data_IF_570899340060
#
_entry.id   IF_570899340060
#
_cell.length_a   1.000
_cell.length_b   1.000
_cell.length_c   1.000
_cell.angle_alpha   90.00
_cell.angle_beta   90.00
_cell.angle_gamma   90.00
#
_symmetry.space_group_name_H-M   'P 1'
#
loop_
_entity.id
_entity.type
_entity.pdbx_description
1 polymer ?
#
# COMPACT_ATOMS: atom_id res chain seq x y z
N UNK A 1 -1.83 9.59 -16.58
CA UNK A 1 -1.16 8.46 -15.40
C UNK A 1 -0.23 9.23 -14.46
N UNK A 2 -0.56 8.75 -13.42
CA UNK A 2 0.37 9.53 -12.09
C UNK A 2 2.33 9.89 -12.59
N UNK A 3 2.12 10.97 -13.07
CA UNK A 3 3.73 11.10 -13.42
C UNK A 3 4.13 11.27 -11.75
N UNK A 4 4.46 10.00 -11.00
CA UNK A 4 5.23 10.19 -9.67
C UNK A 4 6.14 11.36 -9.54
N UNK A 5 6.42 11.95 -8.71
CA UNK A 5 7.65 13.36 -8.36
C UNK A 5 8.63 12.37 -8.61
N UNK A 6 9.24 12.86 -9.50
CA UNK A 6 11.00 12.59 -9.58
C UNK A 6 11.84 12.78 -8.61
N UNK A 7 12.07 12.17 -7.38
CA UNK A 7 12.93 12.40 -6.55
C UNK A 7 13.84 10.84 -6.55
N UNK A 8 15.39 10.98 -6.95
CA UNK A 8 16.51 10.56 -6.82
C UNK A 8 15.80 8.70 -6.05
N UNK A 9 15.82 7.72 -7.11
CA UNK A 9 15.70 6.49 -6.38
C UNK A 9 14.80 5.54 -7.37
N UNK A 10 15.50 4.69 -8.44
CA UNK A 10 14.47 4.06 -9.22
C UNK A 10 13.90 2.83 -8.96
N UNK A 11 12.53 2.84 -8.78
CA UNK A 11 11.08 2.32 -8.10
C UNK A 11 10.26 3.07 -8.95
N UNK A 12 9.92 2.51 -10.41
CA UNK A 12 8.80 3.27 -11.27
C UNK A 12 7.69 2.14 -10.62
N UNK A 13 6.50 2.83 -9.85
CA UNK A 13 5.83 2.40 -9.36
C UNK A 13 4.69 2.78 -10.12
N UNK A 14 4.08 1.92 -11.52
CA UNK A 14 3.01 2.06 -12.51
C UNK A 14 1.88 1.97 -11.34
N UNK A 15 0.95 3.17 -10.92
CA UNK A 15 -0.26 2.87 -10.61
C UNK A 15 -1.45 2.13 -11.23
N UNK A 16 -1.89 1.26 -10.40
CA UNK A 16 -3.27 0.42 -11.46
C UNK A 16 -4.28 1.96 -11.44
N UNK A 17 -4.80 2.06 -12.38
CA UNK A 17 -5.89 3.16 -12.53
C UNK A 17 -7.67 2.34 -11.88
N UNK A 18 -7.31 2.05 -10.81
CA UNK A 18 -8.77 1.33 -10.25
C UNK A 18 -9.06 2.78 -9.54
N UNK A 19 -10.69 2.97 -10.13
CA UNK A 19 -11.51 3.98 -10.01
C UNK A 19 -11.62 4.45 -8.85
N UNK A 20 -10.83 4.80 -7.73
CA UNK A 20 -10.62 5.57 -6.80
C UNK A 20 -10.74 6.87 -6.74
N UNK A 21 -11.61 8.17 -6.26
CA UNK A 21 -11.73 9.37 -6.61
C UNK A 21 -9.73 9.81 -5.83
N UNK A 22 -9.06 10.34 -6.62
CA UNK A 22 -8.39 11.28 -5.97
C UNK A 22 -8.38 12.51 -4.47
N UNK A 23 -8.67 11.62 -3.41
CA UNK A 23 -9.07 12.23 -2.28
C UNK A 23 -7.81 11.78 -1.59
N UNK A 24 -7.17 12.14 -0.32
CA UNK A 24 -6.06 11.64 0.32
C UNK A 24 -6.65 10.38 1.11
N UNK A 25 -6.07 9.29 1.52
CA UNK A 25 -6.65 8.15 1.94
C UNK A 25 -6.21 8.16 3.49
N UNK A 26 -7.15 7.99 4.39
CA UNK A 26 -6.04 8.42 5.75
C UNK A 26 -6.23 7.01 6.18
N UNK A 27 -5.53 6.46 7.70
CA UNK A 27 -5.27 5.45 7.91
C UNK A 27 -6.54 5.56 9.36
N UNK A 28 -7.00 3.97 8.76
CA UNK A 28 -8.29 3.78 9.56
C UNK A 28 -8.52 3.66 11.50
N UNK A 29 -6.81 3.69 11.31
CA UNK A 29 -6.31 3.06 12.88
C UNK A 29 -6.02 4.40 13.59
N UNK A 30 -5.07 5.47 12.80
CA UNK A 30 -4.64 6.42 13.51
C UNK A 30 -4.72 8.30 13.06
N UNK A 31 -5.68 7.87 11.39
CA UNK A 31 -6.23 9.51 10.98
C UNK A 31 -5.28 9.84 9.81
N UNK A 32 -4.19 9.02 10.24
CA UNK A 32 -2.56 9.88 9.48
C UNK A 32 -2.44 9.68 7.74
N UNK A 33 -1.89 9.88 7.34
CA UNK A 33 -1.76 9.37 5.90
C UNK A 33 -1.36 7.59 5.66
N UNK A 34 -2.48 7.14 4.64
CA UNK A 34 -2.42 5.73 4.69
C UNK A 34 -1.66 5.14 3.87
N UNK A 35 -0.57 4.15 3.83
CA UNK A 35 0.54 3.97 2.87
C UNK A 35 0.55 2.46 2.10
N UNK A 36 -0.44 2.04 3.05
CA UNK A 36 -0.42 1.01 2.50
C UNK A 36 -2.42 0.20 2.21
N UNK A 37 -2.89 -0.96 1.02
CA UNK A 37 -4.06 -1.44 1.74
C UNK A 37 -4.22 -2.67 1.94
N UNK A 38 -5.00 -3.51 2.86
CA UNK A 38 -4.80 -4.72 3.20
C UNK A 38 -6.37 -5.07 2.72
N UNK A 39 -5.97 -6.22 1.58
CA UNK A 39 -7.31 -7.03 0.83
C UNK A 39 -8.24 -7.80 2.24
N UNK A 40 -7.19 -8.05 2.97
CA UNK A 40 -7.84 -9.48 3.73
C UNK A 40 -8.54 -8.51 4.86
N UNK A 41 -8.53 -7.22 5.72
CA UNK A 41 -8.84 -6.78 6.61
C UNK A 41 -9.77 -5.48 5.62
N UNK A 42 -9.51 -4.98 3.84
CA UNK A 42 -10.40 -4.05 3.76
C UNK A 42 -9.83 -2.83 4.15
N UNK A 43 -8.57 -2.75 4.99
CA UNK A 43 -8.45 -1.65 5.62
C UNK A 43 -7.09 -0.46 4.91
N UNK A 44 -7.53 0.29 4.91
CA UNK A 44 -6.21 1.28 4.83
C UNK A 44 -5.51 1.82 5.96
N UNK A 45 -4.22 1.58 5.97
CA UNK A 45 -3.26 1.62 7.10
C UNK A 45 -1.88 2.56 6.32
N UNK A 46 -1.47 2.91 7.65
CA UNK A 46 -0.20 3.74 7.58
C UNK A 46 0.85 2.79 8.04
N UNK A 47 2.29 2.93 7.61
CA UNK A 47 3.20 1.56 7.75
C UNK A 47 3.27 1.28 9.52
N UNK A 48 3.35 2.11 10.61
CA UNK A 48 3.14 2.12 11.74
C UNK A 48 2.03 1.24 11.90
N UNK A 49 0.76 1.44 11.63
CA UNK A 49 -0.22 0.63 12.04
C UNK A 49 -0.16 -0.82 11.28
N UNK A 50 -0.15 -0.27 10.25
CA UNK A 50 0.25 -1.89 9.75
C UNK A 50 0.75 -3.07 10.14
N UNK A 51 2.56 -2.57 10.61
CA UNK A 51 3.27 -3.56 11.65
C UNK A 51 2.58 -3.66 12.99
N UNK A 52 1.61 -2.89 13.57
CA UNK A 52 1.17 -3.15 14.78
C UNK A 52 -0.05 -4.29 14.75
N UNK A 53 -0.73 -4.44 13.58
CA UNK A 53 -1.80 -5.52 12.96
C UNK A 53 -1.17 -6.70 12.54
N UNK A 54 -0.57 -6.25 11.45
CA UNK A 54 0.61 -7.74 10.54
C UNK A 54 1.29 -8.17 11.91
N UNK A 55 2.16 -7.77 12.35
CA UNK A 55 3.10 -8.54 13.26
C UNK A 55 2.53 -9.06 14.56
N UNK A 56 1.31 -8.73 14.63
CA UNK A 56 0.49 -9.24 15.99
C UNK A 56 0.66 -10.71 16.31
N UNK A 57 0.16 -11.63 14.91
CA UNK A 57 0.05 -12.93 15.10
C UNK A 57 0.15 -13.12 13.23
N UNK A 58 0.48 -14.74 13.08
CA UNK A 58 1.29 -15.04 12.21
C UNK A 58 0.06 -15.39 11.08
N UNK A 59 -1.17 -14.88 11.49
CA UNK A 59 -2.38 -15.11 10.63
C UNK A 59 -2.65 -13.62 9.69
N UNK A 60 -2.20 -12.80 10.54
CA UNK A 60 -2.30 -11.47 10.11
C UNK A 60 -1.41 -10.60 8.78
N UNK A 61 0.11 -11.38 9.37
CA UNK A 61 1.42 -11.66 8.77
C UNK A 61 1.20 -12.27 7.09
N UNK A 62 0.39 -13.09 7.05
CA UNK A 62 0.09 -13.98 5.70
C UNK A 62 -0.78 -12.55 4.82
N UNK A 63 -1.33 -11.84 5.21
CA UNK A 63 -2.21 -10.78 4.49
C UNK A 63 -1.38 -10.31 3.65
N UNK A 64 -2.23 -9.98 2.29
CA UNK A 64 -1.58 -9.09 0.92
C UNK A 64 -2.10 -7.61 1.34
N UNK A 65 -0.88 -7.13 1.57
CA UNK A 65 -1.02 -5.51 1.13
C UNK A 65 -0.60 -4.71 0.01
N UNK A 66 -1.20 -4.65 -0.71
CA UNK A 66 -0.60 -3.29 -1.44
C UNK A 66 -0.04 -1.83 -0.98
N UNK A 67 0.76 -1.42 -1.82
CA UNK A 67 1.65 0.04 -1.28
C UNK A 67 0.69 0.94 -2.30
N UNK A 68 0.05 1.87 -1.79
CA UNK A 68 0.16 3.29 -2.14
C UNK A 68 0.84 4.49 -2.61
N UNK A 69 0.21 5.29 -3.86
CA UNK A 69 1.26 5.67 -4.39
C UNK A 69 1.84 6.92 -3.34
N UNK A 70 3.20 7.40 -3.46
CA UNK A 70 3.13 8.72 -2.15
C UNK A 70 2.37 10.01 -2.55
N UNK A 71 2.32 9.85 -4.14
CA UNK A 71 1.97 10.87 -4.89
C UNK A 71 0.30 11.50 -4.94
N UNK A 72 -0.66 10.25 -5.64
CA UNK A 72 -1.81 9.86 -5.72
C UNK A 72 -2.29 9.09 -5.06
N UNK A 73 -1.62 8.46 -3.46
CA UNK A 73 -2.43 7.61 -3.32
C UNK A 73 -3.23 6.12 -3.77
N UNK A 74 -3.17 6.32 -4.96
CA UNK A 74 -3.67 5.21 -6.01
C UNK A 74 -2.86 3.52 -5.12
N UNK A 75 -3.38 2.67 -5.87
CA UNK A 75 -2.92 1.24 -5.43
C UNK A 75 -2.30 1.43 -6.49
N UNK A 76 -0.88 0.62 -6.38
CA UNK A 76 0.41 0.65 -6.84
C UNK A 76 0.41 -1.29 -7.01
N UNK A 77 1.13 -1.59 -8.69
CA UNK A 77 1.32 -3.10 -8.44
C UNK A 77 2.69 -3.80 -7.40
N UNK A 78 2.38 -3.01 -6.34
CA UNK A 78 3.78 -3.56 -5.37
C UNK A 78 3.32 -3.74 -4.46
N UNK A 79 3.41 -5.17 -4.11
CA UNK A 79 2.08 -5.84 -3.00
C UNK A 79 3.38 -6.52 -2.10
N UNK A 80 3.33 -6.80 -0.31
CA UNK A 80 3.95 -6.90 0.32
C UNK A 80 3.00 -7.93 1.12
N UNK A 81 4.09 -9.46 0.82
CA UNK A 81 3.37 -10.91 1.54
C UNK A 81 4.20 -11.52 2.89
N UNK A 82 3.38 -11.34 3.77
CA UNK A 82 4.54 -11.75 5.39
C UNK A 82 5.34 -10.49 6.07
N UNK A 83 5.74 -10.63 6.84
CA UNK A 83 6.37 -9.44 7.39
C UNK A 83 7.18 -8.33 6.46
N UNK A 84 7.69 -9.17 5.64
CA UNK A 84 8.84 -8.01 4.84
C UNK A 84 8.64 -8.60 3.31
N UNK A 85 7.89 -9.56 2.78
CA UNK A 85 8.23 -9.90 0.92
C UNK A 85 7.30 -8.98 0.52
N UNK A 86 8.35 -8.05 -0.01
CA UNK A 86 7.74 -6.99 -1.31
C UNK A 86 7.80 -8.20 -2.60
N UNK A 87 6.69 -8.40 -3.06
CA UNK A 87 6.70 -9.00 -4.23
C UNK A 87 6.33 -8.20 -5.60
N UNK A 88 6.88 -7.85 -6.50
CA UNK A 88 6.38 -7.11 -7.57
C UNK A 88 5.90 -8.57 -8.28
N UNK A 89 4.26 -8.26 -8.81
CA UNK A 89 3.24 -9.51 -9.19
C UNK A 89 3.48 -8.61 -10.93
N UNK A 90 3.75 -9.61 -11.57
CA UNK A 90 3.86 -9.11 -13.21
C UNK A 90 2.50 -8.88 -13.30
N UNK A 91 2.26 -7.79 -14.05
CA UNK A 91 0.81 -7.25 -14.52
C UNK A 91 0.92 -8.22 -15.99
N UNK A 92 -0.25 -8.97 -16.21
CA UNK A 92 -0.12 -9.82 -17.48
C UNK A 92 -1.32 -8.76 -18.34
#
# INVERSE_FOLDING_TARGET
>A
MCKGLEQGGNRSSSCLKQGFSSGLVNCELCNSRASLYCQADDAYLCRKCDKWVHQANFLALRHIRCFLCSTCQSLTQRYLIGASHEVMLPTM
#
